data_IF_643607896782
#
_entry.id   IF_643607896782
#
_cell.length_a   1.000
_cell.length_b   1.000
_cell.length_c   1.000
_cell.angle_alpha   90.00
_cell.angle_beta   90.00
_cell.angle_gamma   90.00
#
_symmetry.space_group_name_H-M   'P 1'
#
loop_
_entity.id
_entity.type
_entity.pdbx_description
1 polymer ?
#
# COMPACT_ATOMS: atom_id res chain seq x y z
N UNK A 1 13.03 6.13 -0.20
CA UNK A 1 12.05 6.03 -1.93
C UNK A 1 12.10 7.36 -2.36
N UNK A 2 12.69 8.17 -2.94
CA UNK A 2 12.80 9.65 -2.90
C UNK A 2 12.25 9.46 -4.58
N UNK A 3 11.37 10.24 -4.84
CA UNK A 3 10.27 10.17 -5.96
C UNK A 3 9.74 9.59 -6.46
N UNK A 4 8.76 8.94 -6.17
CA UNK A 4 7.30 8.66 -6.82
C UNK A 4 6.92 9.65 -7.64
N UNK A 5 6.87 9.53 -8.76
CA UNK A 5 5.66 11.04 -9.27
C UNK A 5 4.14 10.43 -9.07
N UNK A 6 3.69 9.19 -8.58
CA UNK A 6 2.21 8.69 -8.16
C UNK A 6 2.39 7.84 -7.07
N UNK A 7 1.84 7.94 -5.87
CA UNK A 7 1.73 7.35 -5.02
C UNK A 7 0.24 6.66 -4.59
N UNK A 8 0.30 5.22 -4.42
CA UNK A 8 -0.89 4.66 -4.40
C UNK A 8 -1.12 4.47 -2.91
N UNK A 9 -1.90 5.11 -2.18
CA UNK A 9 -2.18 4.70 -0.72
C UNK A 9 -3.51 3.97 -0.36
N UNK A 10 -3.15 2.27 0.36
CA UNK A 10 -4.09 1.41 1.03
C UNK A 10 -4.36 2.09 2.59
N UNK A 11 -5.80 1.74 2.91
CA UNK A 11 -6.40 2.38 4.27
C UNK A 11 -7.06 1.00 4.81
N UNK A 12 -7.52 0.95 6.20
CA UNK A 12 -8.57 0.13 7.03
C UNK A 12 -9.15 0.10 6.04
N UNK A 13 -9.77 0.98 5.42
CA UNK A 13 -10.62 1.08 4.35
C UNK A 13 -10.71 -0.85 3.38
N UNK A 14 -9.93 -0.78 2.85
CA UNK A 14 -9.31 -1.94 2.35
C UNK A 14 -10.05 -3.78 3.03
N UNK A 15 -10.50 -3.47 4.33
CA UNK A 15 -10.90 -4.28 5.04
C UNK A 15 -10.25 -5.59 5.22
N UNK A 16 -9.35 -6.34 4.50
CA UNK A 16 -8.30 -7.46 4.23
C UNK A 16 -7.39 -7.28 4.06
N UNK A 17 -6.22 -7.91 3.94
CA UNK A 17 -5.04 -8.01 3.59
C UNK A 17 -4.79 -8.41 2.11
N UNK A 18 -5.87 -9.09 1.41
CA UNK A 18 -6.14 -9.31 -0.22
C UNK A 18 -6.07 -8.62 -0.85
N UNK A 19 -7.08 -7.86 -0.70
CA UNK A 19 -7.77 -6.46 -1.34
C UNK A 19 -6.55 -5.58 -1.05
N UNK A 20 -5.31 -5.74 -0.40
CA UNK A 20 -4.00 -4.64 -0.90
C UNK A 20 -3.61 -5.22 -2.18
N UNK A 21 -3.64 -5.96 -2.71
CA UNK A 21 -3.08 -6.35 -3.98
C UNK A 21 -3.85 -5.39 -4.88
N UNK A 22 -4.75 -5.28 -4.79
CA UNK A 22 -5.56 -4.11 -5.71
C UNK A 22 -4.48 -2.86 -5.58
N UNK A 23 -3.97 -2.09 -4.70
CA UNK A 23 -3.25 -1.24 -4.08
C UNK A 23 -1.98 -1.35 -5.31
N UNK A 24 -1.32 -2.67 -5.06
CA UNK A 24 -0.45 -2.93 -5.61
C UNK A 24 -0.62 -3.24 -7.03
N UNK A 25 -0.70 -3.69 -7.60
CA UNK A 25 -1.62 -4.41 -8.92
C UNK A 25 -1.98 -2.35 -9.61
N UNK A 26 -2.13 -1.35 -9.27
CA UNK A 26 -2.51 -0.22 -9.72
C UNK A 26 -1.18 0.82 -9.23
N UNK A 27 -0.19 0.84 -8.15
CA UNK A 27 0.50 1.23 -8.00
C UNK A 27 1.83 0.52 -9.36
N UNK A 28 1.40 -0.91 -9.57
CA UNK A 28 2.75 -0.96 -10.61
C UNK A 28 2.18 -0.73 -11.82
N UNK A 29 1.16 -0.72 -12.66
CA UNK A 29 0.74 0.21 -13.96
C UNK A 29 1.39 1.31 -13.95
N UNK A 30 1.32 2.32 -12.62
CA UNK A 30 1.66 3.59 -12.93
C UNK A 30 3.30 3.72 -12.57
N UNK A 31 3.75 2.58 -12.35
CA UNK A 31 5.45 2.51 -11.80
C UNK A 31 5.54 3.65 -10.76
N UNK A 32 4.57 3.41 -9.84
CA UNK A 32 3.77 4.36 -8.65
C UNK A 32 5.05 3.66 -7.28
N UNK A 33 4.75 4.18 -6.24
CA UNK A 33 5.14 3.94 -5.47
C UNK A 33 3.56 3.37 -4.12
N UNK A 34 3.80 2.45 -3.47
CA UNK A 34 2.68 1.84 -2.46
C UNK A 34 2.32 2.32 -0.80
N UNK A 35 1.68 3.56 -0.33
CA UNK A 35 1.51 3.59 0.57
C UNK A 35 1.08 2.54 1.58
N UNK A 36 0.81 2.90 2.94
CA UNK A 36 -0.25 2.48 3.75
C UNK A 36 -0.62 3.18 5.28
N UNK A 37 -1.45 3.48 5.86
CA UNK A 37 -1.57 4.36 6.82
C UNK A 37 -1.42 3.54 8.01
N UNK A 38 -1.07 4.36 9.10
CA UNK A 38 -0.61 3.58 10.36
C UNK A 38 -1.60 2.48 10.84
N UNK A 39 -2.57 2.03 10.81
CA UNK A 39 -3.06 0.73 11.38
C UNK A 39 -2.78 0.02 10.67
N UNK A 40 -3.22 -0.04 9.15
CA UNK A 40 -2.24 -1.14 7.81
C UNK A 40 -1.23 -1.79 8.59
N UNK A 41 -0.44 -1.10 8.55
CA UNK A 41 0.98 -1.08 8.77
C UNK A 41 1.34 -1.90 10.22
N UNK A 42 0.42 -1.23 10.95
CA UNK A 42 1.32 -1.22 12.56
C UNK A 42 0.13 -2.32 13.53
N UNK A 43 -1.35 -2.73 13.18
CA UNK A 43 -2.45 -3.58 13.80
C UNK A 43 -2.79 -4.23 12.79
N UNK A 44 -3.03 -3.59 11.81
CA UNK A 44 -3.41 -4.67 10.59
C UNK A 44 -2.69 -5.98 9.82
N UNK A 45 -1.82 -5.82 10.01
CA UNK A 45 -0.17 -6.51 9.43
C UNK A 45 -1.14 -6.80 7.72
N UNK A 46 -1.32 -5.85 7.13
CA UNK A 46 -1.79 -5.81 5.43
C UNK A 46 -0.76 -5.92 4.68
N UNK A 47 0.70 -5.22 5.09
CA UNK A 47 1.89 -4.87 4.79
C UNK A 47 2.73 -5.00 5.37
N UNK A 48 3.61 -5.84 5.23
CA UNK A 48 4.95 -5.98 5.78
C UNK A 48 5.77 -5.27 5.38
N UNK A 49 6.22 -4.06 6.30
CA UNK A 49 7.54 -3.12 5.96
C UNK A 49 8.62 -4.08 5.65
N UNK A 50 9.16 -4.21 4.95
CA UNK A 50 10.59 -4.28 4.52
C UNK A 50 11.38 -3.30 4.51
N UNK A 51 12.35 -3.22 5.91
CA UNK A 51 13.33 -2.16 6.25
C UNK A 51 13.96 -1.97 5.21
#
# INVERSE_FOLDING_TARGET
>A
AETADIIVSGGRGLGCPENFKLVQSLADVFCGAVGASRPVVAVLNYVSVGT
#
